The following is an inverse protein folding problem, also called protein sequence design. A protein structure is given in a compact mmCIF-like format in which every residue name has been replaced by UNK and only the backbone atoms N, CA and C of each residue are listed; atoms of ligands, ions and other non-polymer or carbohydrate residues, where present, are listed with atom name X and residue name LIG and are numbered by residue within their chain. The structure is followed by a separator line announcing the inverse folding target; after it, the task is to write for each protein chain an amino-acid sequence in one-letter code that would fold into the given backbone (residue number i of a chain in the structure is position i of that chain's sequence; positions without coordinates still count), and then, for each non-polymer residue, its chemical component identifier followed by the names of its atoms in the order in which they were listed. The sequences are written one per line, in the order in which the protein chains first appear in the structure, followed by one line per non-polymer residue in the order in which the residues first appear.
data_IF_220089593858
#
_entry.id   IF_220089593858
#
_cell.length_a   1.000
_cell.length_b   1.000
_cell.length_c   1.000
_cell.angle_alpha   90.00
_cell.angle_beta   90.00
_cell.angle_gamma   90.00
#
_symmetry.space_group_name_H-M   'P 1'
#
loop_
_entity.id
_entity.type
_entity.pdbx_description
1 polymer ?
#
# COMPACT_ATOMS: atom_id res chain seq x y z
N UNK A 1 11.37 5.76 -0.37
CA UNK A 1 11.92 6.81 -0.10
C UNK A 1 10.30 7.72 0.25
N UNK A 2 10.80 9.13 1.12
CA UNK A 2 9.60 10.10 0.89
C UNK A 2 9.33 10.51 -0.11
N UNK A 3 8.41 11.21 -0.28
CA UNK A 3 7.94 11.48 -1.88
C UNK A 3 7.72 12.73 -0.94
N UNK A 4 8.23 14.17 -1.49
CA UNK A 4 7.94 15.33 -1.30
C UNK A 4 6.76 16.00 -1.99
N UNK A 5 6.01 17.13 -1.20
CA UNK A 5 5.02 17.85 -1.36
C UNK A 5 5.25 18.49 -3.03
N UNK A 6 6.42 18.91 -3.40
CA UNK A 6 6.86 19.49 -5.07
C UNK A 6 6.60 18.23 -5.82
N UNK A 7 7.04 17.15 -5.76
CA UNK A 7 6.88 15.63 -6.56
C UNK A 7 5.32 15.23 -6.70
N UNK A 8 4.29 15.69 -5.49
CA UNK A 8 3.12 15.42 -5.24
C UNK A 8 2.86 16.54 -6.92
N UNK A 9 2.93 17.40 -6.53
CA UNK A 9 2.41 18.31 -7.76
C UNK A 9 2.79 18.37 -8.89
N UNK A 10 4.30 18.10 -8.67
CA UNK A 10 4.44 18.15 -10.37
C UNK A 10 3.99 16.64 -11.45
N UNK A 11 3.84 15.76 -10.40
CA UNK A 11 3.00 14.28 -10.86
C UNK A 11 1.34 15.04 -11.13
N UNK A 12 0.42 15.84 -10.18
CA UNK A 12 -0.68 16.40 -10.53
C UNK A 12 -0.61 16.65 -11.67
N UNK A 13 0.38 18.18 -11.64
CA UNK A 13 0.14 19.16 -13.29
C UNK A 13 0.47 17.86 -14.95
N UNK A 14 1.56 17.03 -14.62
CA UNK A 14 1.93 16.03 -15.15
C UNK A 14 1.08 15.07 -15.98
N UNK A 15 -0.06 14.55 -15.07
CA UNK A 15 -0.61 13.51 -14.96
C UNK A 15 -1.95 12.86 -16.23
N UNK A 16 -1.49 14.13 -17.10
CA UNK A 16 -2.11 13.92 -18.25
C UNK A 16 -0.91 13.35 -19.59
N UNK A 17 0.11 12.91 -19.23
CA UNK A 17 0.99 12.64 -19.75
C UNK A 17 1.00 11.31 -19.92
N UNK A 18 1.13 10.38 -20.68
CA UNK A 18 1.41 8.44 -20.56
C UNK A 18 2.54 8.35 -20.00
N UNK A 19 3.57 8.81 -20.66
CA UNK A 19 4.60 8.77 -19.82
C UNK A 19 5.07 8.49 -18.12
N UNK A 20 4.48 10.11 -17.98
CA UNK A 20 4.84 10.43 -16.82
C UNK A 20 3.80 9.33 -15.66
N UNK A 21 2.51 8.78 -16.55
CA UNK A 21 1.86 7.92 -15.27
C UNK A 21 2.59 6.29 -15.33
N UNK A 22 3.27 6.50 -16.56
CA UNK A 22 3.91 5.44 -16.60
C UNK A 22 5.24 5.18 -15.36
N UNK A 23 5.65 6.01 -15.55
CA UNK A 23 6.73 6.62 -14.23
C UNK A 23 6.21 6.29 -13.63
N UNK A 24 5.16 7.35 -13.03
CA UNK A 24 3.83 7.09 -11.27
C UNK A 24 3.87 5.63 -11.29
N UNK A 25 3.28 5.08 -11.63
CA UNK A 25 2.75 3.07 -11.88
C UNK A 25 4.26 2.26 -11.50
N UNK A 26 5.18 2.38 -11.84
CA UNK A 26 6.34 1.74 -12.34
C UNK A 26 7.25 1.86 -10.66
N UNK A 27 7.06 3.66 -10.51
CA UNK A 27 7.59 3.83 -9.04
C UNK A 27 6.17 3.46 -7.54
N UNK A 28 5.25 3.08 -8.00
CA UNK A 28 4.55 2.93 -6.67
C UNK A 28 4.44 1.09 -7.01
N UNK A 29 4.74 0.47 -7.92
CA UNK A 29 5.11 -1.10 -8.10
C UNK A 29 6.56 -1.32 -7.23
N UNK A 30 7.33 0.04 -7.43
CA UNK A 30 8.49 -0.85 -6.65
C UNK A 30 8.44 -1.01 -5.06
N UNK A 31 7.79 0.72 -4.90
CA UNK A 31 7.69 0.95 -3.35
C UNK A 31 6.90 0.33 -2.73
N UNK A 32 5.26 -0.09 -3.30
CA UNK A 32 4.57 0.29 -2.37
C UNK A 32 4.76 -1.52 -1.54
N UNK A 33 5.30 -2.56 -1.93
CA UNK A 33 5.32 -3.54 -1.52
C UNK A 33 6.64 -3.65 -0.52
N UNK A 34 7.67 -2.81 -0.50
CA UNK A 34 8.59 -2.17 0.73
C UNK A 34 7.68 -2.09 1.81
N UNK A 35 7.08 -0.83 1.60
CA UNK A 35 6.50 -0.11 2.26
C UNK A 35 5.27 -1.23 3.35
N UNK A 36 4.58 -1.88 2.87
CA UNK A 36 3.70 -2.80 3.57
C UNK A 36 4.57 -3.83 4.32
N UNK A 37 5.45 -4.31 3.66
CA UNK A 37 6.36 -5.16 4.28
C UNK A 37 6.95 -4.69 5.79
N UNK A 38 7.73 -3.83 5.60
CA UNK A 38 7.87 -2.59 6.51
C UNK A 38 6.81 -2.29 7.93
N UNK A 39 5.61 -2.07 7.33
CA UNK A 39 4.03 -1.86 8.08
C UNK A 39 3.89 -3.32 8.64
N UNK A 40 3.85 -4.59 8.23
CA UNK A 40 3.94 -6.02 8.39
C UNK A 40 4.92 -5.82 9.97
N UNK A 41 6.11 -5.65 9.85
CA UNK A 41 7.20 -5.68 10.42
C UNK A 41 6.78 -4.88 12.07
N UNK A 42 6.44 -3.70 11.68
CA UNK A 42 6.24 -2.82 13.07
C UNK A 42 4.82 -3.47 13.75
N UNK A 43 3.87 -4.18 13.10
CA UNK A 43 2.84 -3.88 13.84
C UNK A 43 3.18 -5.32 14.42
N UNK A 44 4.15 -6.36 13.99
CA UNK A 44 4.22 -7.20 14.74
C UNK A 44 5.58 -7.44 15.96
N UNK A 45 5.81 -6.13 15.89
CA UNK A 45 6.95 -5.74 16.70
C UNK A 45 6.52 -4.36 18.00
N UNK A 46 4.65 -4.16 17.96
CA UNK A 46 4.45 -3.46 18.86
C UNK A 46 4.20 -4.39 20.50
N UNK A 47 4.65 -3.87 21.58
CA UNK A 47 4.90 -4.05 22.69
C UNK A 47 3.78 -4.53 23.47
N UNK A 48 4.27 -5.50 24.91
CA UNK A 48 3.13 -5.86 25.39
C UNK A 48 1.76 -6.90 24.54
N UNK A 49 2.47 -7.60 24.16
CA UNK A 49 1.51 -8.74 23.53
C UNK A 49 0.18 -8.22 22.86
N UNK A 50 0.19 -6.51 21.88
CA UNK A 50 -0.25 -5.55 21.56
C UNK A 50 -0.41 -6.38 19.89
N UNK A 51 0.91 -7.40 19.74
CA UNK A 51 0.82 -7.68 18.30
C UNK A 51 0.21 -8.77 18.20
N UNK A 52 -0.63 -9.79 19.11
CA UNK A 52 -0.71 -11.14 19.91
C UNK A 52 -2.63 -10.83 19.44
N UNK A 53 -3.48 -9.45 19.39
CA UNK A 53 -4.55 -9.22 19.72
C UNK A 53 -5.25 -9.50 18.75
N UNK A 54 -6.40 -9.99 18.58
CA UNK A 54 -6.88 -10.33 17.57
C UNK A 54 -7.31 -9.31 16.44
N UNK A 55 -7.27 -8.08 16.97
CA UNK A 55 -7.89 -6.97 15.86
C UNK A 55 -6.61 -6.71 14.89
N UNK A 56 -5.35 -6.44 15.46
CA UNK A 56 -3.83 -6.29 15.13
C UNK A 56 -3.56 -7.57 14.65
N UNK A 57 -3.77 -8.74 15.01
CA UNK A 57 -3.43 -9.82 13.94
C UNK A 57 -4.18 -9.95 12.84
N UNK A 58 -5.47 -9.33 12.78
CA UNK A 58 -6.09 -9.05 11.16
C UNK A 58 -5.56 -8.07 10.61
N UNK A 59 -5.16 -7.13 10.96
CA UNK A 59 -4.70 -6.10 10.51
C UNK A 59 -3.34 -6.23 9.57
N UNK A 60 -2.25 -7.19 10.54
CA UNK A 60 -1.03 -7.76 9.72
C UNK A 60 -1.49 -8.42 8.43
N UNK A 61 -2.80 -9.69 8.71
CA UNK A 61 -2.86 -10.60 7.73
C UNK A 61 -3.15 -9.45 6.58
N UNK A 62 -4.25 -8.25 6.55
CA UNK A 62 -4.13 -7.53 5.32
C UNK A 62 -3.42 -7.02 4.48
N UNK A 63 -2.55 -6.52 5.21
CA UNK A 63 -0.94 -6.00 5.20
C UNK A 63 -0.44 -6.81 4.20
N UNK A 64 -0.46 -8.41 4.77
CA UNK A 64 0.51 -9.19 4.05
C UNK A 64 -0.15 -9.52 2.58
N UNK A 65 -1.43 -9.81 2.83
CA UNK A 65 -2.24 -10.07 1.46
C UNK A 65 -2.01 -9.50 0.23
N UNK A 66 -2.06 -8.08 0.88
CA UNK A 66 -1.72 -6.92 0.17
C UNK A 66 -0.16 -6.80 -0.61
N UNK A 67 0.52 -6.86 0.33
CA UNK A 67 2.62 -7.47 -0.18
C UNK A 67 2.03 -8.76 -1.01
N UNK A 68 1.41 -9.60 -1.32
CA UNK A 68 1.56 -10.59 -2.14
C UNK A 68 1.06 -10.44 -3.31
N UNK A 69 -0.25 -9.59 -3.66
CA UNK A 69 -1.45 -9.72 -4.62
C UNK A 69 -0.05 -8.30 -5.30
N UNK A 70 0.43 -7.36 -4.41
CA UNK A 70 1.06 -6.13 -5.36
C UNK A 70 2.07 -7.26 -5.99
N UNK A 71 3.27 -7.99 -5.59
CA UNK A 71 4.48 -8.39 -5.80
C UNK A 71 4.22 -9.71 -7.10
N UNK A 72 2.97 -10.47 -7.00
CA UNK A 72 2.66 -10.58 -8.43
C UNK A 72 1.89 -10.32 -9.47
N UNK A 73 1.76 -8.66 -9.82
CA UNK A 73 1.25 -7.92 -10.45
C UNK A 73 2.69 -7.62 -11.64
N UNK A 74 2.57 -7.69 -13.18
CA UNK A 74 3.30 -7.53 -13.77
C UNK A 74 3.92 -6.17 -13.46
N UNK A 75 5.47 -5.66 -13.79
CA UNK A 75 5.49 -4.32 -14.07
C UNK A 75 4.90 -3.29 -15.01
N UNK A 76 4.02 -2.74 -14.61
CA UNK A 76 3.42 -1.72 -15.31
C UNK A 76 3.84 -0.69 -16.71
N UNK A 77 4.44 -1.65 -17.39
CA UNK A 77 5.40 -0.83 -18.86
C UNK A 77 4.50 -0.19 -20.26
N UNK A 78 2.91 -1.02 -20.06
CA UNK A 78 2.00 -0.13 -20.99
C UNK A 78 0.55 0.26 -20.22
N UNK A 79 -0.04 1.45 -21.16
CA UNK A 79 -1.43 1.85 -20.49
C UNK A 79 -2.38 0.78 -20.42
N UNK A 80 -2.03 -0.23 -20.38
CA UNK A 80 -3.04 -1.52 -20.44
C UNK A 80 -2.65 -2.50 -18.75
N UNK A 81 -1.70 -2.51 -18.89
CA UNK A 81 -0.80 -3.06 -17.36
C UNK A 81 -0.79 -1.95 -16.16
N UNK A 82 -0.87 -0.81 -16.33
CA UNK A 82 -1.22 0.32 -15.24
C UNK A 82 -2.65 0.60 -14.88
N UNK A 83 -3.54 0.32 -15.87
CA UNK A 83 -4.82 0.36 -15.70
C UNK A 83 -5.31 -0.64 -14.56
N UNK A 84 -4.81 -2.13 -15.16
CA UNK A 84 -4.80 -3.12 -14.13
C UNK A 84 -4.29 -2.87 -12.84
N UNK A 85 -3.08 -2.29 -12.78
CA UNK A 85 -2.48 -2.09 -11.67
C UNK A 85 -3.18 -1.22 -10.77
N UNK A 86 -3.72 -0.08 -11.34
CA UNK A 86 -4.47 0.79 -10.80
C UNK A 86 -5.97 0.53 -9.99
N UNK A 87 -6.55 -0.35 -11.13
CA UNK A 87 -7.97 -1.36 -10.44
C UNK A 87 -7.37 -2.44 -9.07
N UNK A 88 -6.15 -2.93 -9.24
CA UNK A 88 -5.52 -3.74 -7.97
C UNK A 88 -5.47 -3.02 -6.75
N UNK A 89 -5.07 -1.35 -7.03
CA UNK A 89 -4.63 -0.96 -5.76
C UNK A 89 -6.17 0.01 -5.81
N UNK A 90 -7.02 0.32 -6.24
CA UNK A 90 -8.21 0.51 -5.74
C UNK A 90 -9.10 -0.71 -5.07
N UNK A 91 -8.71 -1.65 -4.83
CA UNK A 91 -9.62 -3.02 -4.46
C UNK A 91 -8.41 -2.67 -3.25
N UNK A 92 -7.36 -2.66 -3.13
CA UNK A 92 -6.26 -3.02 -1.75
C UNK A 92 -7.01 -1.83 -1.13
N UNK A 93 -6.88 -0.67 -1.93
CA UNK A 93 -7.33 0.55 -0.84
C UNK A 93 -8.92 0.73 0.09
N UNK A 94 -10.03 0.05 -0.72
CA UNK A 94 -11.02 -0.43 -0.08
C UNK A 94 -10.57 -1.59 0.78
N UNK A 95 -10.38 -2.47 0.88
CA UNK A 95 -9.91 -3.56 1.68
C UNK A 95 -9.17 -3.01 2.96
N UNK A 96 -8.52 -1.86 2.94
CA UNK A 96 -7.63 -1.06 3.84
C UNK A 96 -8.93 -0.16 4.74
N UNK A 97 -9.94 0.09 4.14
CA UNK A 97 -10.97 1.30 4.98
C UNK A 97 -10.79 1.33 6.19
N UNK A 98 -10.92 0.08 7.11
CA UNK A 98 -11.36 -0.15 7.81
C UNK A 98 -10.16 -0.45 9.15
N UNK A 99 -8.74 -0.75 9.12
CA UNK A 99 -7.82 -0.49 8.98
C UNK A 99 -7.88 0.41 10.79
N UNK A 100 -7.74 1.12 10.37
CA UNK A 100 -8.03 2.07 11.49
C UNK A 100 -8.83 2.22 12.58
N UNK A 101 -10.06 1.56 12.66
CA UNK A 101 -11.31 1.07 13.41
C UNK A 101 -10.47 0.06 14.37
N UNK A 102 -9.93 -1.16 13.18
CA UNK A 102 -9.29 -2.52 13.66
C UNK A 102 -7.87 -1.58 14.48
N UNK A 103 -7.18 -1.21 14.24
CA UNK A 103 -6.06 -0.44 15.03
C UNK A 103 -6.39 -0.21 16.45
N UNK A 104 -7.75 0.88 16.59
CA UNK A 104 -8.33 1.91 18.07
C UNK A 104 -8.50 0.45 18.51
N UNK A 105 -9.84 -0.22 18.01
CA UNK A 105 -10.06 -1.89 19.00
C UNK A 105 -9.12 -2.42 19.33
N UNK A 106 -8.02 -2.76 18.96
CA UNK A 106 -6.76 -3.33 19.50
C UNK A 106 -6.06 -2.62 21.00
N UNK A 107 -6.08 -1.19 20.70
CA UNK A 107 -5.51 -1.00 22.15
C UNK A 107 -5.84 -0.19 23.30
N UNK A 108 -7.61 -0.86 23.31
CA UNK A 108 -8.42 -1.07 24.43
C UNK A 108 -8.24 -2.11 24.48
N UNK A 109 -7.99 -3.25 24.55
CA UNK A 109 -7.91 -4.26 25.08
C UNK A 109 -6.35 -5.06 25.59
#
# INVERSE_FOLDING_TARGET
SPVTLRELYQFGVQAKNKQTILIAAQYLHEELPIRLARRVRELRKLPYGLSETTAIAQVIRLYERSFFVLRRLPMPTTMALEARFCETLDAIMQEHNNVQTLVARGLQA
#
